data_IF_060775822714
#
_entry.id   IF_060775822714
#
_cell.length_a   1.000
_cell.length_b   1.000
_cell.length_c   1.000
_cell.angle_alpha   90.00
_cell.angle_beta   90.00
_cell.angle_gamma   90.00
#
_symmetry.space_group_name_H-M   'P 1'
#
loop_
_entity.id
_entity.type
_entity.pdbx_description
1 polymer ?
#
# COMPACT_ATOMS: atom_id res chain seq x y z
N UNK A 1 -33.49 -9.12 -3.26
CA UNK A 1 -32.19 -8.71 -4.25
C UNK A 1 -31.39 -8.29 -3.68
N UNK A 2 -29.53 -8.58 -3.09
CA UNK A 2 -28.97 -8.93 -2.58
C UNK A 2 -27.86 -7.44 -2.70
N UNK A 3 -28.68 -6.81 -1.05
CA UNK A 3 -27.20 -6.11 -0.49
C UNK A 3 -26.51 -5.12 -0.66
N UNK A 4 -26.56 -3.88 -0.71
CA UNK A 4 -25.42 -2.43 -0.95
C UNK A 4 -24.24 -2.40 0.66
N UNK A 5 -24.46 -3.43 1.09
CA UNK A 5 -24.08 -3.40 2.40
C UNK A 5 -22.42 -3.26 2.37
N UNK A 6 -21.97 -4.36 1.37
CA UNK A 6 -20.75 -4.43 0.89
C UNK A 6 -19.69 -3.72 0.61
N UNK A 7 -19.84 -2.07 0.69
CA UNK A 7 -18.82 -1.03 0.61
C UNK A 7 -19.02 0.27 1.26
N UNK A 8 -19.66 -0.22 2.33
CA UNK A 8 -19.49 0.66 3.34
C UNK A 8 -18.56 1.04 4.32
N UNK A 9 -17.81 1.80 3.51
CA UNK A 9 -16.82 2.80 4.16
C UNK A 9 -16.00 3.88 3.13
N UNK A 10 -16.65 4.27 2.36
CA UNK A 10 -16.16 5.21 1.33
C UNK A 10 -15.84 6.54 1.83
N UNK A 11 -15.89 6.69 2.86
CA UNK A 11 -16.23 7.92 3.51
C UNK A 11 -15.13 8.34 4.48
N UNK A 12 -13.99 7.90 4.85
CA UNK A 12 -13.24 7.92 6.27
C UNK A 12 -11.48 7.84 5.10
N UNK A 13 -11.42 8.37 4.24
CA UNK A 13 -9.46 8.84 4.12
C UNK A 13 -9.13 9.89 4.77
N UNK A 14 -9.46 9.60 6.00
CA UNK A 14 -8.34 9.82 7.33
C UNK A 14 -7.00 10.87 6.98
N UNK A 15 -6.85 11.99 6.97
CA UNK A 15 -5.80 13.02 6.67
C UNK A 15 -4.57 12.12 6.87
N UNK A 16 -4.77 11.11 8.02
CA UNK A 16 -3.10 10.29 8.68
C UNK A 16 -2.80 8.81 7.19
N UNK A 17 -3.62 8.79 6.59
CA UNK A 17 -4.04 7.69 5.89
C UNK A 17 -2.93 8.38 4.41
N UNK A 18 -3.49 9.61 3.85
CA UNK A 18 -2.89 10.61 2.70
C UNK A 18 -1.83 10.93 3.44
N UNK A 19 -1.49 11.19 4.50
CA UNK A 19 0.27 11.79 5.04
C UNK A 19 1.30 10.58 5.02
N UNK A 20 0.38 9.11 4.88
CA UNK A 20 1.46 8.15 5.04
C UNK A 20 1.89 7.38 3.82
N UNK A 21 1.09 7.42 2.98
CA UNK A 21 0.81 7.47 1.50
C UNK A 21 2.49 8.64 0.71
N UNK A 22 1.84 9.95 1.18
CA UNK A 22 2.91 10.76 0.47
C UNK A 22 3.92 10.42 0.45
N UNK A 23 4.22 10.16 2.15
CA UNK A 23 6.28 9.90 2.72
C UNK A 23 6.16 8.99 1.83
N UNK A 24 5.51 7.89 1.32
CA UNK A 24 6.02 6.51 0.56
C UNK A 24 6.26 7.07 -0.88
N UNK A 25 5.63 8.48 -1.57
CA UNK A 25 5.54 8.62 -2.88
C UNK A 25 7.03 9.51 -2.48
N UNK A 26 7.24 10.57 -1.52
CA UNK A 26 8.48 11.14 -1.79
C UNK A 26 9.67 10.51 -1.24
N UNK A 27 9.69 9.25 -0.14
CA UNK A 27 10.39 8.63 0.50
C UNK A 27 11.35 7.89 -0.75
N UNK A 28 10.53 6.97 -1.57
CA UNK A 28 10.57 5.80 -2.56
C UNK A 28 10.09 6.41 -4.02
N UNK A 29 10.19 7.61 -4.60
CA UNK A 29 9.79 7.69 -6.24
C UNK A 29 8.53 6.88 -6.25
N UNK A 30 7.57 6.07 -5.53
CA UNK A 30 6.47 4.76 -6.17
C UNK A 30 5.51 6.20 -6.42
N UNK A 31 4.90 5.63 -7.62
CA UNK A 31 3.33 5.76 -8.32
C UNK A 31 2.59 6.15 -6.55
N UNK A 32 1.57 7.13 -6.96
CA UNK A 32 0.62 6.92 -5.89
C UNK A 32 0.07 5.44 -5.70
N UNK A 33 -0.70 4.55 -6.57
CA UNK A 33 -1.33 3.52 -6.57
C UNK A 33 -0.18 2.41 -5.47
N UNK A 34 1.22 2.46 -5.87
CA UNK A 34 2.34 1.65 -5.63
C UNK A 34 2.19 2.18 -3.58
N UNK A 35 2.66 3.41 -3.76
CA UNK A 35 2.67 4.27 -2.40
C UNK A 35 1.46 3.69 -1.68
N UNK A 36 0.18 3.89 -2.19
CA UNK A 36 -0.85 3.14 -1.25
C UNK A 36 -0.68 1.52 -0.38
N UNK A 37 -0.10 0.72 -1.62
CA UNK A 37 0.08 -0.66 -1.95
C UNK A 37 1.17 -0.45 -0.26
N UNK A 38 2.02 0.44 -0.51
CA UNK A 38 2.85 0.17 0.43
C UNK A 38 2.83 0.37 1.78
N UNK A 39 2.21 1.89 2.13
CA UNK A 39 1.56 2.12 2.91
C UNK A 39 0.31 1.32 3.57
N UNK A 40 -0.17 0.70 3.11
CA UNK A 40 -1.02 -0.58 4.08
C UNK A 40 -0.40 -1.42 3.94
N UNK A 41 0.76 -2.51 3.48
CA UNK A 41 1.51 -3.20 4.50
C UNK A 41 2.04 -2.81 5.45
N UNK A 42 2.93 -1.81 5.33
CA UNK A 42 2.86 -0.81 6.74
C UNK A 42 2.14 -0.48 7.81
N UNK A 43 1.18 -0.39 7.38
CA UNK A 43 0.12 -0.03 8.84
C UNK A 43 -0.38 -1.33 9.44
N UNK A 44 -0.32 -2.74 8.44
CA UNK A 44 -0.55 -3.84 8.70
C UNK A 44 0.26 -5.01 9.32
N UNK A 45 1.40 -4.48 9.37
CA UNK A 45 3.22 -5.01 10.10
C UNK A 45 3.43 -6.03 8.76
N UNK A 46 2.67 -6.15 7.41
CA UNK A 46 3.42 -6.43 6.35
C UNK A 46 5.00 -6.32 5.80
N UNK A 47 5.47 -7.43 6.03
CA UNK A 47 6.85 -7.13 5.28
C UNK A 47 7.64 -7.86 4.93
N UNK A 48 6.46 -8.64 3.63
CA UNK A 48 7.26 -9.09 2.84
C UNK A 48 5.67 -9.29 2.03
N UNK A 49 5.93 -8.96 0.57
CA UNK A 49 5.14 -8.72 -0.51
C UNK A 49 5.49 -9.61 -1.98
N UNK A 50 4.55 -10.64 -2.25
CA UNK A 50 3.93 -11.33 -3.65
C UNK A 50 4.27 -10.38 -4.98
N UNK A 51 5.11 -9.70 -5.84
CA UNK A 51 4.79 -9.04 -6.83
C UNK A 51 6.34 -9.21 -7.87
N UNK A 52 5.69 -9.32 -9.16
CA UNK A 52 6.93 -8.94 -10.10
C UNK A 52 6.86 -7.33 -10.70
N UNK A 53 6.53 -6.38 -9.72
CA UNK A 53 6.84 -5.40 -9.85
C UNK A 53 8.43 -4.45 -8.65
N UNK A 54 9.37 -4.79 -9.67
CA UNK A 54 10.35 -4.28 -9.25
C UNK A 54 10.75 -2.73 -8.04
N UNK A 55 9.53 -1.91 -8.22
CA UNK A 55 9.59 -0.67 -7.60
C UNK A 55 9.58 -0.97 -6.40
N UNK A 56 9.09 -2.06 -5.61
CA UNK A 56 8.89 -2.33 -4.23
C UNK A 56 10.54 -2.79 -3.55
N UNK A 57 11.01 -3.50 -4.35
CA UNK A 57 12.80 -3.79 -4.20
C UNK A 57 12.97 -2.70 -2.89
N UNK A 58 13.01 -1.33 -3.61
CA UNK A 58 13.28 -0.05 -3.26
C UNK A 58 12.93 0.27 -1.46
N UNK A 59 11.98 -0.26 -1.42
CA UNK A 59 11.18 -0.42 -0.17
C UNK A 59 11.83 -0.95 1.09
N UNK A 60 12.60 -0.21 2.04
CA UNK A 60 13.41 -0.81 2.94
C UNK A 60 12.94 -1.87 4.32
N UNK A 61 11.08 -1.42 4.11
CA UNK A 61 10.84 -2.53 5.26
C UNK A 61 9.94 -3.17 4.33
N UNK A 62 10.15 -3.54 3.04
CA UNK A 62 9.45 -4.94 2.41
C UNK A 62 9.98 -5.88 1.73
N UNK A 63 10.25 -7.31 2.06
CA UNK A 63 11.40 -7.89 1.31
C UNK A 63 10.01 -8.43 0.07
N UNK A 64 10.75 -8.35 -1.46
CA UNK A 64 9.75 -8.72 -2.22
C UNK A 64 10.04 -10.52 -2.02
N UNK A 65 9.31 -11.24 -2.68
CA UNK A 65 9.20 -12.62 -2.78
C UNK A 65 8.80 -12.93 -4.21
N UNK A 66 9.48 -13.47 -5.25
CA UNK A 66 9.34 -14.11 -6.63
C UNK A 66 9.08 -15.48 -6.31
N UNK A 67 8.60 -15.69 -7.01
CA UNK A 67 8.66 -17.64 -7.29
C UNK A 67 9.55 -17.97 -8.95
N UNK A 68 10.63 -18.77 -8.54
CA UNK A 68 11.46 -19.14 -9.55
C UNK A 68 11.36 -20.39 -10.28
#
# INVERSE_FOLDING_TARGET
>A
MTSWSYWGDTGRLTSVRLSRARLSITKYGLLPNDALIAATCKHHGISKIATFDPDFKIVDFLETITRE
#
